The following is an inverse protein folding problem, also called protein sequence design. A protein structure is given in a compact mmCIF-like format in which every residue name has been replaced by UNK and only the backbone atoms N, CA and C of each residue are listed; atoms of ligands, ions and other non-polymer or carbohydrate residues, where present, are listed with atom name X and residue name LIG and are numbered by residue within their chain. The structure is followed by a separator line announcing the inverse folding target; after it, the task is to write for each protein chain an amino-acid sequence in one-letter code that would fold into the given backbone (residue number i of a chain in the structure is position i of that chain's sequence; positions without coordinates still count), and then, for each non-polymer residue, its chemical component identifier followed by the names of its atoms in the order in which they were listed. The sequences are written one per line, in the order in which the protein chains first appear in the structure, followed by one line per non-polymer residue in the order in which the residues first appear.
data_IF_847804999516
#
_entry.id   IF_847804999516
#
_cell.length_a   1.000
_cell.length_b   1.000
_cell.length_c   1.000
_cell.angle_alpha   90.00
_cell.angle_beta   90.00
_cell.angle_gamma   90.00
#
_symmetry.space_group_name_H-M   'P 1'
#
loop_
_entity.id
_entity.type
_entity.pdbx_description
1 polymer ?
#
# COMPACT_ATOMS: atom_id res chain seq x y z
N UNK A 1 -24.62 -1.52 15.76
CA UNK A 1 -23.24 -2.15 15.40
C UNK A 1 -23.23 -2.48 14.01
N UNK A 2 -22.02 -1.57 13.29
CA UNK A 2 -22.04 -1.92 11.82
C UNK A 2 -21.03 -2.76 10.66
N UNK A 3 -20.78 -4.08 11.89
CA UNK A 3 -20.16 -5.05 11.40
C UNK A 3 -21.15 -6.39 12.16
N UNK A 4 -20.27 -7.88 11.61
CA UNK A 4 -21.06 -9.07 12.09
C UNK A 4 -20.25 -9.36 13.50
N UNK A 5 -21.03 -9.35 14.33
CA UNK A 5 -20.82 -9.52 16.07
C UNK A 5 -20.22 -10.63 16.23
N UNK A 6 -21.06 -11.72 15.78
CA UNK A 6 -20.63 -12.84 15.72
C UNK A 6 -19.69 -14.12 15.65
N UNK A 7 -19.02 -13.06 13.95
CA UNK A 7 -18.10 -13.61 13.76
C UNK A 7 -16.99 -12.59 14.48
N UNK A 8 -16.83 -11.47 14.77
CA UNK A 8 -15.84 -11.30 15.51
C UNK A 8 -15.83 -12.28 17.07
N UNK A 9 -16.87 -12.13 17.35
CA UNK A 9 -16.43 -12.88 19.03
C UNK A 9 -16.19 -14.30 19.11
N UNK A 10 -16.33 -14.87 17.88
CA UNK A 10 -15.60 -16.16 17.63
C UNK A 10 -13.81 -15.97 17.54
N UNK A 11 -13.42 -14.91 16.56
CA UNK A 11 -12.54 -14.94 16.16
C UNK A 11 -11.94 -14.32 17.28
N UNK A 12 -12.14 -13.57 18.58
CA UNK A 12 -11.52 -13.39 19.64
C UNK A 12 -11.53 -14.43 20.46
N UNK A 13 -12.84 -15.19 20.60
CA UNK A 13 -12.38 -16.64 21.49
C UNK A 13 -11.32 -17.38 21.20
N UNK A 14 -10.98 -18.04 19.93
CA UNK A 14 -10.09 -18.10 19.21
C UNK A 14 -8.96 -17.92 19.54
N UNK A 15 -8.52 -16.23 19.11
CA UNK A 15 -7.16 -15.40 19.71
C UNK A 15 -6.82 -15.60 21.19
N UNK A 16 -7.87 -15.55 21.86
CA UNK A 16 -7.84 -15.70 23.30
C UNK A 16 -7.42 -17.06 23.99
N UNK A 17 -7.84 -18.31 23.13
CA UNK A 17 -7.52 -19.44 23.80
C UNK A 17 -6.08 -19.65 23.49
N UNK A 18 -5.51 -18.88 22.56
CA UNK A 18 -4.37 -18.96 21.46
C UNK A 18 -3.30 -18.31 22.39
N UNK A 19 -2.93 -17.31 23.18
CA UNK A 19 -2.41 -16.14 23.80
C UNK A 19 -2.23 -16.95 25.12
N UNK A 20 -3.14 -17.64 25.39
CA UNK A 20 -3.29 -18.26 27.07
C UNK A 20 -2.11 -19.58 26.54
N UNK A 21 -1.69 -20.31 25.74
CA UNK A 21 -1.39 -21.03 25.23
C UNK A 21 0.19 -21.45 24.59
N UNK A 22 0.49 -19.92 23.81
CA UNK A 22 1.29 -19.98 22.91
C UNK A 22 2.09 -18.91 23.40
N UNK A 23 3.21 -19.39 23.65
CA UNK A 23 4.25 -18.08 24.49
C UNK A 23 4.99 -17.54 23.38
N UNK A 24 4.88 -17.62 21.90
CA UNK A 24 5.58 -16.62 20.78
C UNK A 24 4.90 -15.66 21.28
N UNK A 25 3.13 -16.23 21.08
CA UNK A 25 2.48 -14.58 20.77
C UNK A 25 2.79 -13.88 22.09
N UNK A 26 2.96 -14.05 23.02
CA UNK A 26 3.20 -12.77 24.08
C UNK A 26 4.70 -12.56 23.83
N UNK A 27 5.94 -12.48 23.08
CA UNK A 27 6.78 -12.37 22.68
C UNK A 27 5.90 -11.19 21.88
N UNK A 28 5.84 -11.81 20.62
CA UNK A 28 5.03 -10.38 19.89
C UNK A 28 4.36 -9.57 20.15
N UNK A 29 3.56 -9.42 21.24
CA UNK A 29 2.63 -8.15 21.64
C UNK A 29 4.18 -7.71 22.60
N UNK A 30 4.87 -8.16 23.31
CA UNK A 30 5.79 -7.55 24.21
C UNK A 30 6.53 -6.66 22.99
N UNK A 31 7.16 -7.07 21.47
CA UNK A 31 7.70 -6.53 20.80
C UNK A 31 6.86 -5.22 20.11
N UNK A 32 5.65 -5.11 19.84
CA UNK A 32 4.56 -4.56 19.36
C UNK A 32 4.59 -3.46 20.43
N UNK A 33 4.66 -3.27 22.00
CA UNK A 33 4.76 -2.74 22.74
C UNK A 33 6.00 -1.63 22.86
N UNK A 34 7.14 -2.79 23.01
CA UNK A 34 8.64 -1.88 22.55
C UNK A 34 8.52 -0.86 21.60
N UNK A 35 8.10 -1.23 20.75
CA UNK A 35 7.67 -0.31 19.35
C UNK A 35 6.53 0.98 19.61
N UNK A 36 5.81 0.63 20.29
CA UNK A 36 5.25 1.92 20.38
C UNK A 36 5.50 2.84 21.36
N UNK A 37 6.25 1.86 22.09
CA UNK A 37 7.11 3.32 23.62
C UNK A 37 8.40 3.63 22.96
N UNK A 38 8.70 3.03 21.73
CA UNK A 38 10.19 3.68 20.93
C UNK A 38 9.65 5.00 20.19
N UNK A 39 8.12 5.10 19.46
CA UNK A 39 7.78 5.80 18.54
C UNK A 39 7.09 7.26 19.96
N UNK A 40 6.75 6.52 20.99
CA UNK A 40 6.37 7.61 21.94
C UNK A 40 7.53 8.77 22.87
N UNK A 41 8.37 7.90 22.35
CA UNK A 41 10.15 9.01 23.07
C UNK A 41 9.84 10.52 22.07
N UNK A 42 9.51 10.11 20.18
CA UNK A 42 9.57 11.39 19.53
C UNK A 42 8.09 12.29 19.67
N UNK A 43 8.34 13.34 20.08
CA UNK A 43 7.67 14.26 20.30
C UNK A 43 7.78 15.51 18.60
N UNK A 44 6.86 16.18 18.73
CA UNK A 44 7.08 17.29 16.86
C UNK A 44 8.21 18.17 16.95
N UNK A 45 8.91 18.54 18.34
CA UNK A 45 10.12 19.08 18.15
C UNK A 45 11.61 17.90 17.21
N UNK A 46 11.48 16.73 18.03
CA UNK A 46 12.28 15.56 18.51
C UNK A 46 12.39 15.25 16.47
N UNK A 47 10.89 15.05 16.16
CA UNK A 47 10.65 14.71 14.76
C UNK A 47 11.28 15.64 13.59
N UNK A 48 11.12 17.25 14.06
CA UNK A 48 11.70 18.05 13.15
C UNK A 48 12.98 18.09 13.22
N UNK A 49 13.77 18.39 14.34
CA UNK A 49 15.43 18.20 14.88
C UNK A 49 16.03 16.75 14.62
N UNK A 50 15.42 15.55 13.54
CA UNK A 50 16.52 14.34 13.54
C UNK A 50 17.41 15.10 12.38
N UNK A 51 18.42 14.34 12.17
CA UNK A 51 19.11 14.12 11.41
C UNK A 51 18.96 13.17 9.92
N UNK A 52 19.16 12.91 8.77
CA UNK A 52 18.95 11.83 8.44
C UNK A 52 19.11 10.59 8.66
N UNK A 53 20.56 10.61 9.13
CA UNK A 53 20.15 8.58 9.79
C UNK A 53 19.19 8.28 10.83
N UNK A 54 18.95 9.28 12.04
CA UNK A 54 17.83 8.98 12.69
C UNK A 54 16.27 8.97 12.26
N UNK A 55 16.32 9.97 11.30
CA UNK A 55 14.98 9.43 10.02
C UNK A 55 15.28 8.53 9.53
N UNK A 56 16.52 7.91 9.09
CA UNK A 56 16.20 6.17 8.59
C UNK A 56 15.95 5.33 9.32
N UNK A 57 16.40 5.75 10.73
CA UNK A 57 16.03 4.80 11.63
C UNK A 57 14.75 4.67 12.31
N UNK A 58 14.10 5.74 12.34
CA UNK A 58 12.46 5.93 12.56
C UNK A 58 11.66 5.28 11.88
N UNK A 59 12.02 5.61 10.33
CA UNK A 59 10.93 5.48 9.45
C UNK A 59 10.95 3.71 9.05
N UNK A 60 12.46 3.10 8.96
CA UNK A 60 12.56 1.73 8.99
C UNK A 60 11.90 0.59 9.32
N UNK A 61 11.81 1.45 11.00
CA UNK A 61 10.86 0.43 12.30
C UNK A 61 9.70 0.26 11.98
N UNK A 62 9.22 0.69 10.69
CA UNK A 62 7.94 0.87 11.21
C UNK A 62 7.00 -0.32 10.15
N UNK A 63 6.48 -1.09 10.94
CA UNK A 63 5.94 -2.30 10.11
C UNK A 63 5.70 -2.33 8.72
N UNK A 64 5.02 -1.29 8.31
CA UNK A 64 4.71 -0.86 7.04
C UNK A 64 6.11 -1.07 5.75
N UNK A 65 6.91 -0.82 6.63
CA UNK A 65 8.25 -0.89 5.79
C UNK A 65 8.99 -2.51 5.50
N UNK A 66 8.34 -3.22 6.04
CA UNK A 66 8.82 -4.69 6.20
C UNK A 66 8.54 -5.14 4.86
N UNK A 67 7.43 -4.75 3.63
CA UNK A 67 7.59 -5.34 2.34
C UNK A 67 8.50 -4.61 1.37
N UNK A 68 9.69 -3.74 2.50
CA UNK A 68 10.66 -3.79 1.07
C UNK A 68 11.98 -4.15 1.71
N UNK A 69 12.70 -4.84 0.54
CA UNK A 69 14.02 -5.27 1.10
C UNK A 69 14.92 -4.54 0.69
N UNK A 70 14.62 -3.49 0.66
CA UNK A 70 15.75 -2.46 0.62
C UNK A 70 14.92 -0.80 1.29
N UNK A 71 15.15 -1.25 2.36
CA UNK A 71 14.48 0.08 3.13
C UNK A 71 15.18 1.81 2.30
N UNK A 72 16.59 1.06 3.01
CA UNK A 72 17.64 2.35 2.48
C UNK A 72 16.62 3.82 0.93
N UNK A 73 17.04 2.52 0.23
CA UNK A 73 16.84 3.25 -1.18
C UNK A 73 14.64 3.90 -0.75
N UNK A 74 14.21 2.68 -0.55
CA UNK A 74 13.06 3.74 -0.54
C UNK A 74 13.02 5.15 0.14
N UNK A 75 13.23 5.27 1.27
CA UNK A 75 13.68 6.38 2.51
C UNK A 75 14.22 7.72 1.65
N UNK A 76 15.27 7.23 0.97
CA UNK A 76 16.11 8.03 -0.07
C UNK A 76 15.16 8.69 -0.86
N UNK A 77 14.72 7.81 -0.97
CA UNK A 77 13.33 8.20 -2.53
C UNK A 77 11.88 8.98 -1.64
N UNK A 78 11.59 8.83 -0.78
CA UNK A 78 10.72 9.50 0.34
C UNK A 78 11.37 10.83 0.16
N UNK A 79 12.66 11.29 1.25
CA UNK A 79 13.14 12.48 1.02
C UNK A 79 13.48 13.27 -0.22
N UNK A 80 13.73 12.47 -1.57
CA UNK A 80 13.98 13.47 -2.72
C UNK A 80 12.45 14.13 -3.21
N UNK A 81 11.68 12.74 -2.96
CA UNK A 81 10.38 13.22 -3.56
C UNK A 81 9.74 14.61 -3.01
N UNK A 82 9.83 14.36 -1.34
CA UNK A 82 9.31 15.36 -0.89
C UNK A 82 10.28 16.42 -0.08
N UNK A 83 11.44 16.51 -0.39
CA UNK A 83 12.50 17.26 0.39
C UNK A 83 12.35 17.03 1.84
N UNK A 84 13.43 16.88 2.82
CA UNK A 84 13.43 16.21 3.96
C UNK A 84 13.12 17.02 5.13
N UNK A 85 13.26 18.67 5.09
CA UNK A 85 12.49 19.50 6.39
C UNK A 85 11.42 19.14 6.52
N UNK A 86 10.70 19.33 4.87
CA UNK A 86 8.99 19.37 4.23
C UNK A 86 8.37 17.70 4.76
N UNK A 87 8.94 16.80 4.59
CA UNK A 87 8.72 15.51 5.23
C UNK A 87 8.66 15.17 6.56
N UNK A 88 9.69 15.43 7.27
CA UNK A 88 9.44 15.79 9.04
C UNK A 88 8.50 16.92 9.47
N UNK A 89 8.44 17.92 8.87
CA UNK A 89 7.64 19.16 9.15
C UNK A 89 5.76 18.58 8.97
N UNK A 90 5.81 17.90 7.94
CA UNK A 90 4.69 17.02 7.72
C UNK A 90 4.08 15.91 8.71
N UNK A 91 5.30 14.93 8.86
CA UNK A 91 4.86 14.28 9.89
C UNK A 91 4.58 14.58 11.25
N UNK A 92 5.41 15.56 11.61
CA UNK A 92 5.04 16.14 12.87
C UNK A 92 3.73 17.28 13.12
N UNK A 93 3.30 17.20 12.11
CA UNK A 93 1.82 18.02 12.20
C UNK A 93 0.76 16.75 11.97
N UNK A 94 1.24 15.97 10.97
CA UNK A 94 0.14 14.60 11.15
C UNK A 94 0.06 14.05 12.54
N UNK A 95 1.05 13.72 13.56
CA UNK A 95 1.01 13.35 14.44
C UNK A 95 0.82 14.41 15.66
N UNK A 96 0.85 15.51 15.85
CA UNK A 96 1.02 16.19 16.71
C UNK A 96 0.19 17.96 16.63
N UNK A 97 -0.34 18.15 15.39
CA UNK A 97 -1.10 18.95 14.81
C UNK A 97 -2.55 19.45 15.42
N UNK A 98 -2.51 20.65 16.05
CA UNK A 98 -3.54 21.15 16.21
C UNK A 98 -5.07 20.74 15.58
N UNK A 99 -5.68 20.46 14.74
CA UNK A 99 -6.54 19.99 13.86
C UNK A 99 -7.00 18.61 14.32
N UNK A 100 -8.20 18.40 13.82
CA UNK A 100 -8.90 17.25 14.18
C UNK A 100 -7.95 15.98 12.89
N UNK A 101 -7.82 14.43 13.51
CA UNK A 101 -6.96 14.23 12.63
C UNK A 101 -7.54 13.69 11.66
N UNK A 102 -8.96 13.92 10.99
CA UNK A 102 -9.25 13.65 9.73
C UNK A 102 -8.30 14.63 9.01
N UNK A 103 -8.34 16.38 9.14
CA UNK A 103 -7.88 17.14 8.39
C UNK A 103 -6.56 16.87 8.34
N UNK A 104 -5.94 16.48 9.51
CA UNK A 104 -4.36 16.61 9.08
C UNK A 104 -3.59 15.20 8.35
N UNK A 105 -4.75 14.09 8.46
CA UNK A 105 -4.54 13.09 7.26
C UNK A 105 -4.75 13.67 6.25
N UNK A 106 -5.78 14.31 5.68
CA UNK A 106 -5.94 14.92 4.38
C UNK A 106 -4.89 16.00 3.76
N UNK A 107 -4.46 16.26 4.83
CA UNK A 107 -3.28 17.70 4.66
C UNK A 107 -2.70 16.79 3.89
N UNK A 108 -1.86 15.57 4.45
CA UNK A 108 0.12 14.78 4.92
C UNK A 108 -0.61 14.40 3.37
N UNK A 109 -1.73 13.37 3.03
CA UNK A 109 -1.91 12.92 1.81
C UNK A 109 -2.12 13.89 0.70
N UNK A 110 -1.95 15.22 0.73
CA UNK A 110 -2.07 15.85 -0.27
C UNK A 110 -1.00 16.66 -0.48
N UNK A 111 0.13 16.29 0.62
CA UNK A 111 1.26 17.20 0.44
C UNK A 111 2.74 16.22 0.36
N UNK A 112 2.18 14.82 1.09
CA UNK A 112 3.16 14.31 0.54
C UNK A 112 3.20 12.88 -0.10
N UNK A 113 3.88 12.53 -1.00
CA UNK A 113 4.56 11.34 -2.20
C UNK A 113 4.80 10.26 -1.54
N UNK A 114 4.13 8.83 -1.79
CA UNK A 114 4.74 8.02 -1.51
C UNK A 114 4.89 7.31 0.14
N UNK A 115 4.20 8.09 0.84
CA UNK A 115 3.70 7.60 2.23
C UNK A 115 2.50 7.44 2.69
N UNK A 116 2.00 5.99 2.51
CA UNK A 116 0.63 5.28 2.17
C UNK A 116 -0.33 5.55 3.70
N UNK A 117 -1.39 5.29 3.60
CA UNK A 117 -2.11 5.27 4.88
C UNK A 117 -1.81 3.90 5.90
N UNK A 118 -1.13 3.05 5.16
CA UNK A 118 0.01 1.94 6.08
C UNK A 118 0.75 2.68 7.26
N UNK A 119 1.13 3.47 6.67
CA UNK A 119 2.47 3.89 7.65
C UNK A 119 2.09 5.17 7.95
N UNK A 120 1.15 5.96 7.82
CA UNK A 120 0.17 7.09 8.59
C UNK A 120 -0.55 6.62 9.79
N UNK A 121 -1.09 5.49 9.50
CA UNK A 121 -1.83 4.83 10.62
C UNK A 121 -1.46 4.47 11.74
N UNK A 122 0.08 3.45 11.12
CA UNK A 122 0.47 2.97 12.08
C UNK A 122 1.21 3.82 12.80
N UNK A 123 1.87 4.91 12.58
CA UNK A 123 2.68 6.27 13.36
C UNK A 123 1.70 6.58 14.46
N UNK A 124 0.07 6.90 13.99
CA UNK A 124 -0.97 7.86 14.51
C UNK A 124 -1.58 6.65 16.08
N UNK A 125 -1.36 5.31 15.40
CA UNK A 125 -1.91 4.09 15.85
C UNK A 125 -0.76 4.50 17.28
N UNK A 126 0.38 3.97 17.28
CA UNK A 126 1.89 3.96 18.37
C UNK A 126 1.20 5.50 19.13
N UNK A 127 0.56 6.75 18.80
CA UNK A 127 0.78 8.20 19.72
C UNK A 127 -0.21 8.14 19.98
N UNK A 128 -1.51 7.96 19.59
CA UNK A 128 -2.56 7.57 19.67
C UNK A 128 -3.58 5.72 20.04
N UNK A 129 -3.14 5.05 20.80
CA UNK A 129 -3.31 4.17 20.26
C UNK A 129 -4.62 3.36 20.92
N UNK A 130 -5.46 4.34 21.57
CA UNK A 130 -6.70 3.88 21.79
C UNK A 130 -7.89 4.31 20.98
N UNK A 131 -7.15 5.30 20.20
CA UNK A 131 -8.18 6.27 18.95
C UNK A 131 -8.13 5.45 17.81
N UNK A 132 -6.56 5.07 17.38
CA UNK A 132 -6.24 5.43 15.82
C UNK A 132 -5.67 3.95 15.90
N UNK A 133 -6.42 3.38 14.58
CA UNK A 133 -6.35 1.93 14.29
C UNK A 133 -5.13 2.04 13.31
N UNK A 134 -4.20 0.73 12.75
CA UNK A 134 -3.47 0.46 11.42
C UNK A 134 -4.80 -0.27 10.42
N UNK A 135 -3.83 1.01 9.42
CA UNK A 135 -5.28 0.98 8.15
C UNK A 135 -3.79 0.01 7.28
N UNK A 136 -3.79 -0.94 7.34
CA UNK A 136 -3.44 -1.76 5.71
C UNK A 136 -4.01 -2.87 5.28
N UNK A 137 -3.58 -3.60 4.36
CA UNK A 137 -4.36 -4.59 3.49
C UNK A 137 -4.82 -5.97 4.75
N UNK A 138 -4.61 -6.17 6.14
CA UNK A 138 -4.82 -7.06 6.88
C UNK A 138 -5.92 -6.65 7.20
N UNK A 139 -6.26 -5.42 8.08
CA UNK A 139 -7.09 -4.81 8.42
C UNK A 139 -8.67 -4.27 7.32
N UNK A 140 -8.28 -4.55 6.20
CA UNK A 140 -9.01 -4.33 5.31
C UNK A 140 -9.98 -6.01 5.38
N UNK A 141 -9.24 -6.88 5.09
CA UNK A 141 -9.67 -8.20 4.83
C UNK A 141 -10.16 -8.56 5.92
N UNK A 142 -9.80 -8.26 7.22
CA UNK A 142 -10.42 -7.65 8.43
C UNK A 142 -12.07 -7.76 8.45
N UNK A 143 -12.01 -6.44 7.85
CA UNK A 143 -13.55 -5.23 7.92
C UNK A 143 -14.44 -6.00 6.96
N UNK A 144 -13.61 -6.51 5.79
CA UNK A 144 -14.76 -7.76 4.69
C UNK A 144 -14.88 -9.19 5.38
N UNK A 145 -14.10 -10.10 6.34
CA UNK A 145 -14.47 -10.79 6.76
C UNK A 145 -15.71 -10.29 7.76
N UNK A 146 -15.71 -9.52 8.49
CA UNK A 146 -16.81 -8.73 9.44
C UNK A 146 -17.86 -8.30 8.87
N UNK A 147 -18.30 -8.57 7.32
CA UNK A 147 -19.22 -7.36 6.96
C UNK A 147 -19.46 -6.31 6.69
N UNK A 148 -17.75 -5.17 7.08
CA UNK A 148 -18.47 -4.29 7.22
C UNK A 148 -18.01 -3.49 5.50
N UNK A 149 -19.26 -2.60 5.10
CA UNK A 149 -19.49 -2.24 3.96
C UNK A 149 -18.85 -1.25 3.50
N UNK A 150 -18.48 -0.43 2.70
CA UNK A 150 -18.27 0.89 1.64
C UNK A 150 -16.68 0.75 2.35
N UNK A 151 -15.80 -0.05 2.16
CA UNK A 151 -14.27 -0.16 2.45
C UNK A 151 -13.38 0.79 0.74
N UNK A 152 -12.67 1.23 1.56
CA UNK A 152 -11.98 1.88 0.26
C UNK A 152 -11.29 0.83 -0.65
N UNK A 153 -11.15 1.27 -2.06
CA UNK A 153 -10.66 0.21 -2.88
C UNK A 153 -9.31 0.95 -3.67
N UNK A 154 -9.42 2.29 -4.02
CA UNK A 154 -8.76 3.06 -4.04
C UNK A 154 -8.18 4.16 -3.44
N UNK A 155 -6.56 4.87 -3.46
CA UNK A 155 -6.39 6.00 -2.99
C UNK A 155 -7.04 6.71 -2.98
N UNK A 156 -7.70 7.38 -3.87
CA UNK A 156 -8.55 9.11 -3.46
C UNK A 156 -9.86 8.53 -2.66
N UNK A 157 -9.98 7.39 -1.97
CA UNK A 157 -10.70 7.13 -0.87
C UNK A 157 -10.56 6.53 0.27
N UNK A 158 -9.25 6.76 0.78
CA UNK A 158 -8.41 6.91 2.26
C UNK A 158 -8.13 8.06 2.09
N UNK A 159 -9.53 8.68 2.87
CA UNK A 159 -9.63 9.85 3.09
C UNK A 159 -9.31 9.90 4.76
N UNK A 160 -9.15 11.35 5.48
CA UNK A 160 -9.35 11.30 6.66
C UNK A 160 -10.66 11.07 7.63
N UNK A 161 -12.06 11.64 6.68
CA UNK A 161 -13.18 10.87 6.91
C UNK A 161 -13.40 9.27 7.39
N UNK A 162 -12.90 8.80 6.19
CA UNK A 162 -13.03 7.81 6.07
C UNK A 162 -11.96 6.60 7.05
N UNK A 163 -10.68 7.18 7.44
CA UNK A 163 -9.70 6.83 8.70
C UNK A 163 -10.57 6.88 9.57
N UNK A 164 -11.31 7.49 10.16
CA UNK A 164 -11.87 7.55 11.93
C UNK A 164 -13.49 7.00 11.10
N UNK A 165 -13.70 6.75 10.39
CA UNK A 165 -15.03 5.66 10.45
C UNK A 165 -14.30 4.09 10.63
N UNK A 166 -13.01 4.21 10.37
CA UNK A 166 -12.26 2.98 10.39
C UNK A 166 -12.01 2.74 11.54
N UNK A 167 -11.51 3.01 12.36
CA UNK A 167 -11.24 3.98 13.52
C UNK A 167 -12.45 3.39 14.81
N UNK A 168 -13.58 3.67 14.33
CA UNK A 168 -14.82 3.40 15.48
C UNK A 168 -15.23 2.02 15.35
N UNK A 169 -15.14 1.86 14.24
CA UNK A 169 -15.26 -0.28 14.02
C UNK A 169 -14.19 -0.56 15.61
N UNK A 170 -13.00 -0.62 15.07
CA UNK A 170 -12.15 -0.87 15.69
C UNK A 170 -12.12 -0.51 17.31
N UNK A 171 -12.21 1.06 17.76
CA UNK A 171 -12.84 1.30 19.21
C UNK A 171 -13.94 0.46 19.83
N UNK A 172 -14.88 0.27 19.02
CA UNK A 172 -16.25 -1.02 19.36
C UNK A 172 -15.73 -2.70 19.48
N UNK A 173 -15.02 -2.50 18.40
CA UNK A 173 -14.32 -4.15 18.81
C UNK A 173 -13.36 -4.31 20.23
N UNK A 174 -12.65 -3.52 20.15
CA UNK A 174 -11.81 -3.08 21.54
C UNK A 174 -13.19 -2.97 22.77
N UNK A 175 -13.55 -2.49 22.60
CA UNK A 175 -14.72 -2.52 24.11
C UNK A 175 -15.09 -4.03 24.03
N UNK A 176 -15.37 -4.47 22.91
CA UNK A 176 -15.82 -6.32 23.52
C UNK A 176 -14.98 -7.07 24.15
N UNK A 177 -13.61 -6.77 23.41
CA UNK A 177 -12.61 -7.72 23.70
C UNK A 177 -11.82 -7.20 25.09
N UNK A 178 -11.73 -5.90 25.75
CA UNK A 178 -11.44 -5.44 26.77
C UNK A 178 -12.37 -6.23 27.76
N UNK A 179 -13.87 -6.21 27.67
CA UNK A 179 -14.81 -6.72 28.49
C UNK A 179 -14.54 -8.41 28.59
N UNK A 180 -14.68 -8.50 26.99
CA UNK A 180 -14.15 -10.24 27.42
C UNK A 180 -12.96 -10.64 27.66
N UNK A 181 -11.46 -10.00 28.12
CA UNK A 181 -10.50 -10.44 28.14
C UNK A 181 -10.66 -9.95 30.01
N UNK A 182 -11.32 -8.61 30.31
CA UNK A 182 -11.18 -8.26 31.64
C UNK A 182 -10.01 -7.78 31.85
N UNK A 183 -9.31 -6.95 30.82
CA UNK A 183 -8.15 -6.28 30.49
C UNK A 183 -8.63 -4.78 29.78
N UNK A 184 -7.34 -4.08 29.81
CA UNK A 184 -6.92 -2.96 29.59
C UNK A 184 -6.35 -2.55 28.46
N UNK A 185 -7.16 -2.98 27.01
CA UNK A 185 -5.87 -3.78 26.20
C UNK A 185 -6.29 -2.55 25.22
N UNK A 186 -5.56 -2.15 24.18
CA UNK A 186 -5.45 -0.86 23.01
C UNK A 186 -5.67 -1.46 21.68
N UNK A 187 -5.61 -0.32 20.58
CA UNK A 187 -5.67 -0.91 19.35
C UNK A 187 -4.91 -1.46 18.33
N UNK A 188 -3.41 -1.93 19.54
CA UNK A 188 -2.51 -3.01 18.32
C UNK A 188 -2.65 -4.24 19.38
N UNK A 189 -3.63 -4.54 20.25
CA UNK A 189 -4.37 -5.59 20.65
C UNK A 189 -5.25 -6.22 19.29
N UNK A 190 -5.78 -5.65 18.38
CA UNK A 190 -6.96 -5.53 17.78
C UNK A 190 -6.28 -5.81 16.49
N UNK A 191 -5.16 -4.95 15.89
CA UNK A 191 -4.57 -5.28 14.95
C UNK A 191 -3.77 -6.90 14.60
N UNK A 192 -3.33 -7.18 15.90
CA UNK A 192 -2.50 -8.19 15.96
C UNK A 192 -3.75 -9.60 16.13
N UNK A 193 -4.71 -9.33 16.51
CA UNK A 193 -5.69 -10.68 16.61
C UNK A 193 -5.78 -10.53 14.66
N UNK A 194 -6.15 -9.31 14.25
CA UNK A 194 -6.06 -9.38 12.79
C UNK A 194 -5.33 -10.07 12.36
N UNK A 195 -4.09 -9.64 12.10
CA UNK A 195 -2.74 -10.17 11.97
C UNK A 195 -2.48 -11.92 11.78
N UNK A 196 -3.18 -11.96 13.46
CA UNK A 196 -2.40 -13.17 13.56
C UNK A 196 -4.12 -14.98 12.80
N UNK A 197 -4.92 -14.14 13.36
CA UNK A 197 -6.45 -14.92 13.34
C UNK A 197 -6.78 -14.76 11.62
N UNK A 198 -6.63 -13.47 11.23
CA UNK A 198 -7.48 -13.41 9.79
C UNK A 198 -6.74 -13.30 8.42
N UNK A 199 -5.14 -13.30 8.71
CA UNK A 199 -4.10 -13.31 7.87
C UNK A 199 -4.52 -14.95 6.87
N UNK A 200 -4.90 -15.74 7.43
CA UNK A 200 -5.23 -17.18 6.36
C UNK A 200 -6.71 -17.28 5.62
N UNK A 201 -7.67 -16.03 6.21
CA UNK A 201 -9.04 -16.10 5.44
C UNK A 201 -8.98 -15.63 3.54
N UNK A 202 -7.24 -15.14 3.68
CA UNK A 202 -7.19 -15.11 1.94
C UNK A 202 -7.65 -15.68 0.82
N UNK A 203 -8.32 -16.87 1.59
CA UNK A 203 -7.86 -17.94 0.16
C UNK A 203 -9.47 -18.18 -0.74
N UNK A 204 -10.95 -17.17 -0.10
CA UNK A 204 -12.50 -17.19 -0.53
C UNK A 204 -12.52 -16.26 -1.07
N UNK A 205 -12.61 -16.11 -2.57
CA UNK A 205 -12.99 -15.46 -2.96
C UNK A 205 -15.09 -14.64 -2.86
N UNK A 206 -15.07 -13.71 -2.29
CA UNK A 206 -16.49 -13.20 -2.30
C UNK A 206 -16.57 -12.12 -3.21
N UNK A 207 -17.13 -12.31 -4.43
CA UNK A 207 -17.66 -10.71 -5.06
C UNK A 207 -18.16 -9.81 -4.37
N UNK A 208 -17.41 -8.97 -4.25
CA UNK A 208 -17.66 -7.70 -4.03
C UNK A 208 -18.70 -6.83 -5.05
N UNK A 209 -20.25 -7.04 -4.72
CA UNK A 209 -20.90 -6.17 -5.77
C UNK A 209 -20.61 -4.96 -5.76
N UNK A 210 -19.71 -4.05 -6.83
CA UNK A 210 -20.00 -2.85 -6.82
C UNK A 210 -21.40 -2.03 -7.21
N UNK A 211 -21.20 -1.18 -6.41
CA UNK A 211 -22.21 0.23 -6.59
C UNK A 211 -21.26 0.93 -7.20
N UNK A 212 -21.61 1.77 -8.48
CA UNK A 212 -21.11 2.51 -9.46
C UNK A 212 -20.65 4.00 -8.89
N UNK A 213 -19.44 4.27 -8.68
CA UNK A 213 -18.82 5.34 -7.99
C UNK A 213 -19.05 6.47 -9.32
N UNK A 214 -19.76 7.67 -8.95
CA UNK A 214 -19.19 8.87 -9.79
C UNK A 214 -17.76 9.29 -9.45
N UNK A 215 -17.21 9.05 -10.77
CA UNK A 215 -15.83 9.04 -11.03
C UNK A 215 -15.73 10.62 -11.28
N UNK A 216 -15.03 11.66 -10.81
CA UNK A 216 -14.95 12.77 -11.17
C UNK A 216 -13.49 12.46 -11.46
N UNK A 217 -12.97 13.61 -12.31
CA UNK A 217 -11.74 14.09 -13.24
C UNK A 217 -10.62 14.04 -12.09
N UNK A 218 -10.82 14.37 -11.22
CA UNK A 218 -9.38 14.31 -10.18
C UNK A 218 -9.48 12.87 -9.54
N UNK A 219 -10.41 12.34 -9.16
CA UNK A 219 -10.65 11.20 -8.76
C UNK A 219 -10.02 9.99 -9.97
N UNK A 220 -10.06 10.23 -11.38
CA UNK A 220 -9.26 9.52 -12.44
C UNK A 220 -7.95 9.87 -11.69
N UNK A 221 -7.70 11.33 -12.13
CA UNK A 221 -5.99 11.23 -11.89
C UNK A 221 -5.17 10.70 -10.36
N UNK A 222 -6.19 10.92 -9.65
CA UNK A 222 -5.54 10.11 -8.48
C UNK A 222 -5.36 8.91 -8.61
N UNK A 223 -6.40 7.80 -9.32
CA UNK A 223 -6.26 6.60 -9.72
C UNK A 223 -5.30 6.12 -10.98
N UNK A 224 -5.33 6.96 -12.12
CA UNK A 224 -3.66 6.64 -12.86
C UNK A 224 -2.49 7.16 -11.68
N UNK A 225 -2.43 7.76 -11.20
CA UNK A 225 -0.76 7.42 -10.30
C UNK A 225 -0.72 6.67 -10.03
N UNK A 226 -1.74 6.35 -8.88
CA UNK A 226 -1.98 5.72 -8.06
C UNK A 226 -1.11 3.79 -8.66
N UNK A 227 -2.11 3.51 -10.17
CA UNK A 227 -1.92 2.45 -10.71
C UNK A 227 -0.72 2.20 -11.43
N UNK A 228 0.11 3.32 -12.07
CA UNK A 228 1.41 3.53 -12.14
C UNK A 228 2.20 3.41 -11.26
N UNK A 229 2.01 3.54 -9.97
CA UNK A 229 3.16 3.07 -8.49
C UNK A 229 2.82 1.65 -8.47
N UNK A 230 1.49 1.33 -8.29
CA UNK A 230 1.52 -0.27 -8.15
C UNK A 230 2.11 -1.50 -9.28
N UNK A 231 2.22 -0.63 -10.42
CA UNK A 231 2.43 -1.90 -11.53
C UNK A 231 3.84 -1.46 -11.23
N UNK A 232 4.58 -0.52 -11.13
CA UNK A 232 6.69 -0.35 -10.68
C UNK A 232 6.71 -1.09 -9.54
N UNK A 233 5.38 -0.74 -8.26
CA UNK A 233 6.00 -1.96 -7.43
C UNK A 233 6.51 -2.75 -7.22
N UNK A 234 5.04 -3.64 -8.11
CA UNK A 234 5.02 -5.17 -8.88
C UNK A 234 6.34 -5.63 -9.24
N UNK A 235 6.93 -4.67 -10.34
CA UNK A 235 8.31 -5.43 -11.04
C UNK A 235 8.79 -4.95 -10.20
N UNK A 236 9.64 -4.07 -8.92
CA UNK A 236 10.17 -4.29 -7.59
C UNK A 236 10.40 -5.34 -7.02
N UNK A 237 8.65 -5.66 -7.00
CA UNK A 237 8.60 -7.18 -5.84
C UNK A 237 9.23 -8.48 -6.84
N UNK A 238 9.49 -8.62 -8.14
CA UNK A 238 9.38 -9.10 -8.89
C UNK A 238 11.06 -9.60 -9.39
N UNK A 239 11.90 -8.49 -8.81
CA UNK A 239 13.38 -8.37 -8.82
C UNK A 239 13.68 -7.81 -10.32
N UNK A 240 12.57 -6.84 -10.99
CA UNK A 240 12.99 -5.79 -12.51
C UNK A 240 13.52 -4.35 -11.52
N UNK A 241 14.00 -3.78 -12.70
CA UNK A 241 14.69 -2.34 -11.94
C UNK A 241 13.66 -1.86 -12.76
N UNK A 242 12.67 -0.93 -11.66
CA UNK A 242 11.33 -0.66 -12.17
C UNK A 242 11.48 1.25 -11.87
N UNK A 243 10.31 1.55 -12.71
CA UNK A 243 10.46 2.93 -12.85
C UNK A 243 9.58 3.99 -13.70
N UNK A 244 9.08 4.56 -13.19
CA UNK A 244 8.04 5.60 -13.64
C UNK A 244 8.72 6.62 -14.70
N UNK A 245 7.74 6.90 -15.59
CA UNK A 245 7.67 8.07 -16.70
C UNK A 245 9.23 7.96 -17.25
N UNK A 246 9.30 7.08 -18.13
CA UNK A 246 10.73 6.65 -18.27
C UNK A 246 10.63 7.04 -20.01
N UNK A 247 11.41 7.97 -20.40
CA UNK A 247 11.85 8.38 -21.94
C UNK A 247 12.09 6.94 -22.64
N UNK A 248 11.96 6.35 -23.22
CA UNK A 248 12.33 5.69 -24.14
C UNK A 248 12.69 5.73 -25.62
N UNK A 249 14.00 5.99 -26.11
CA UNK A 249 14.56 6.32 -27.20
C UNK A 249 14.57 8.23 -27.52
N UNK A 250 14.07 8.64 -28.54
CA UNK A 250 13.97 9.97 -29.53
C UNK A 250 12.32 10.10 -29.65
N UNK A 251 11.64 9.51 -27.99
CA UNK A 251 10.00 10.72 -27.91
C UNK A 251 9.08 9.70 -27.65
N UNK A 252 9.24 8.81 -26.92
CA UNK A 252 8.14 7.78 -25.92
C UNK A 252 8.36 8.31 -24.78
N UNK A 253 7.30 9.46 -23.82
CA UNK A 253 7.61 9.23 -22.73
C UNK A 253 6.41 8.11 -22.04
N UNK A 254 6.38 7.20 -21.65
CA UNK A 254 5.94 5.88 -21.15
C UNK A 254 5.96 5.93 -19.94
N UNK A 255 4.52 5.65 -19.16
CA UNK A 255 4.39 5.65 -17.40
C UNK A 255 5.18 4.64 -16.71
N UNK A 256 5.41 3.11 -16.67
CA UNK A 256 6.28 2.39 -15.99
C UNK A 256 7.28 1.43 -16.88
N UNK A 257 7.90 1.06 -16.64
CA UNK A 257 9.25 0.24 -17.24
C UNK A 257 9.49 -0.46 -16.19
N UNK A 258 9.36 -1.73 -16.73
CA UNK A 258 10.49 -2.32 -15.96
C UNK A 258 12.03 -3.77 -16.91
N UNK A 259 12.89 -3.47 -16.20
CA UNK A 259 14.01 -3.62 -16.80
C UNK A 259 14.83 -4.50 -15.84
N UNK A 260 15.21 -5.33 -16.89
CA UNK A 260 15.69 -7.03 -16.84
C UNK A 260 17.17 -6.64 -17.33
N UNK A 261 18.64 -6.68 -16.38
CA UNK A 261 19.94 -7.00 -17.34
C UNK A 261 20.27 -8.30 -16.89
N UNK A 262 20.35 -9.05 -18.18
CA UNK A 262 21.00 -10.31 -18.83
C UNK A 262 22.66 -10.35 -18.54
N UNK A 263 23.26 -10.56 -17.86
CA UNK A 263 24.85 -10.85 -17.93
C UNK A 263 25.18 -10.94 -19.14
N UNK A 264 26.02 -10.31 -19.89
CA UNK A 264 26.34 -10.94 -21.49
C UNK A 264 25.56 -10.61 -22.41
N UNK A 265 24.06 -10.59 -22.60
CA UNK A 265 23.16 -10.77 -23.24
C UNK A 265 22.71 -9.65 -23.61
N UNK A 266 22.19 -8.21 -22.64
CA UNK A 266 22.23 -7.35 -22.59
C UNK A 266 20.86 -7.19 -21.98
N UNK A 267 19.46 -6.38 -21.79
CA UNK A 267 18.59 -5.65 -21.23
C UNK A 267 17.71 -5.91 -21.77
N UNK A 268 16.47 -6.50 -21.23
CA UNK A 268 15.30 -6.96 -21.63
C UNK A 268 14.36 -5.94 -20.56
N UNK A 269 13.16 -4.96 -21.54
CA UNK A 269 12.76 -4.36 -21.17
C UNK A 269 11.15 -4.36 -21.28
N UNK A 270 10.27 -4.32 -20.65
CA UNK A 270 8.80 -4.19 -20.16
C UNK A 270 8.00 -2.97 -20.30
N UNK A 271 7.18 -2.33 -21.18
CA UNK A 271 6.74 -1.64 -21.33
C UNK A 271 5.37 -1.38 -20.81
N UNK A 272 5.07 -0.62 -20.07
CA UNK A 272 3.29 -0.21 -19.54
C UNK A 272 3.27 1.40 -19.75
N UNK A 273 2.28 1.18 -20.07
CA UNK A 273 1.11 2.40 -20.26
C UNK A 273 -0.61 2.25 -19.91
N UNK A 274 -0.94 2.86 -18.89
CA UNK A 274 -2.00 3.25 -17.74
C UNK A 274 -2.72 4.26 -18.17
N UNK A 275 -4.31 3.84 -18.78
CA UNK A 275 -5.55 4.68 -18.73
C UNK A 275 -6.48 4.58 -18.28
N UNK A 276 -6.87 6.04 -17.27
CA UNK A 276 -8.06 5.65 -16.76
C UNK A 276 -9.43 6.78 -16.96
N UNK A 277 -8.82 7.08 -18.17
CA UNK A 277 -10.04 8.40 -19.18
C UNK A 277 -9.19 9.03 -20.15
N UNK A 278 -10.06 9.74 -20.81
CA UNK A 278 -9.43 10.13 -22.06
C UNK A 278 -9.19 9.26 -23.30
N UNK A 279 -8.67 10.16 -24.83
CA UNK A 279 -8.67 9.42 -25.61
C UNK A 279 -7.04 8.69 -25.15
N UNK A 280 -7.55 7.24 -26.24
CA UNK A 280 -6.30 5.90 -26.09
C UNK A 280 -5.63 6.10 -27.08
N UNK A 281 -5.61 6.88 -28.06
CA UNK A 281 -5.03 7.57 -29.23
C UNK A 281 -3.08 7.45 -28.62
N UNK A 282 -3.00 8.30 -28.03
CA UNK A 282 -1.49 8.61 -27.10
C UNK A 282 -1.26 6.99 -25.98
N UNK A 283 -2.13 6.55 -25.64
CA UNK A 283 -1.14 5.47 -24.94
C UNK A 283 -0.77 4.38 -26.62
N UNK A 284 -1.75 4.42 -27.47
CA UNK A 284 -1.25 3.17 -28.35
C UNK A 284 -0.36 3.57 -29.52
N UNK A 285 0.31 4.83 -29.41
CA UNK A 285 1.21 5.52 -29.91
C UNK A 285 2.24 5.47 -29.25
N UNK A 286 2.60 5.65 -28.21
CA UNK A 286 3.40 5.68 -27.28
C UNK A 286 4.09 3.92 -27.26
N UNK A 287 3.35 3.00 -26.86
CA UNK A 287 3.05 1.55 -27.12
C UNK A 287 3.94 1.33 -28.59
N UNK A 288 3.39 1.58 -29.57
CA UNK A 288 3.79 1.43 -31.07
C UNK A 288 5.67 1.92 -31.22
N UNK A 289 5.46 3.14 -30.60
CA UNK A 289 6.98 3.67 -30.77
C UNK A 289 7.99 2.83 -30.07
N UNK A 290 7.43 2.74 -28.80
CA UNK A 290 8.23 1.19 -27.37
C UNK A 290 8.36 0.32 -28.53
N UNK A 291 7.52 -0.50 -28.89
CA UNK A 291 7.86 -1.41 -29.93
C UNK A 291 8.69 -1.85 -30.91
N UNK A 292 9.41 -0.63 -31.19
CA UNK A 292 10.28 -0.84 -32.17
C UNK A 292 11.24 -0.77 -31.82
N UNK A 293 11.77 -0.83 -30.55
CA UNK A 293 13.08 -1.22 -29.78
C UNK A 293 13.24 -2.49 -29.60
N UNK A 294 14.60 -3.24 -30.22
CA UNK A 294 14.90 -4.17 -29.91
C UNK A 294 14.88 -5.07 -28.28
N UNK A 295 15.52 -4.48 -27.37
CA UNK A 295 15.37 -4.47 -25.66
C UNK A 295 13.82 -4.50 -25.63
N UNK A 296 12.68 -4.00 -26.16
CA UNK A 296 11.54 -4.38 -25.21
C UNK A 296 10.96 -5.52 -26.26
N UNK A 297 10.35 -6.25 -24.75
CA UNK A 297 10.16 -7.24 -25.09
C UNK A 297 8.20 -7.83 -25.11
N UNK A 298 8.01 -6.83 -24.30
CA UNK A 298 6.52 -6.58 -24.41
C UNK A 298 5.83 -4.95 -24.24
N UNK A 299 4.88 -5.43 -24.77
CA UNK A 299 4.17 -3.39 -24.38
C UNK A 299 2.82 -4.06 -23.78
N UNK A 300 2.56 -3.10 -23.00
CA UNK A 300 1.13 -3.62 -22.13
C UNK A 300 0.28 -2.35 -21.81
N UNK A 301 -0.78 -2.80 -22.03
CA UNK A 301 -1.81 -1.47 -21.76
C UNK A 301 -2.44 -1.53 -20.47
N UNK A 302 -2.71 -0.86 -19.55
CA UNK A 302 -3.38 -0.84 -18.32
C UNK A 302 -4.67 0.11 -17.88
N UNK A 303 -5.89 -0.59 -17.81
CA UNK A 303 -6.97 0.14 -17.92
C UNK A 303 -7.88 -0.74 -17.17
N UNK A 304 -9.66 -0.27 -17.10
CA UNK A 304 -10.46 -0.73 -16.99
C UNK A 304 -11.29 -1.30 -18.00
N UNK A 305 -11.63 -2.71 -17.79
CA UNK A 305 -12.33 -3.34 -18.61
C UNK A 305 -12.64 -3.07 -19.50
N UNK A 306 -13.61 -2.17 -20.09
CA UNK A 306 -14.40 -1.09 -21.29
C UNK A 306 -13.21 -0.38 -22.11
N UNK A 307 -12.42 0.16 -21.54
CA UNK A 307 -10.75 0.99 -22.09
C UNK A 307 -9.68 -0.50 -23.01
N UNK A 308 -10.21 -1.57 -22.04
CA UNK A 308 -9.35 -2.13 -22.63
C UNK A 308 -9.93 -2.62 -23.92
N UNK A 309 -10.87 -3.49 -23.77
CA UNK A 309 -11.69 -3.48 -25.08
C UNK A 309 -11.60 -2.64 -26.39
N UNK A 310 -11.94 -1.57 -25.61
CA UNK A 310 -11.72 -0.27 -27.31
C UNK A 310 -10.23 -0.26 -27.42
N UNK A 311 -9.31 -0.23 -26.97
CA UNK A 311 -7.54 -0.45 -27.11
C UNK A 311 -7.60 -1.56 -27.74
N UNK A 312 -8.13 -2.68 -27.61
CA UNK A 312 -7.91 -3.80 -28.25
C UNK A 312 -8.75 -3.78 -29.82
N UNK A 313 -9.59 -3.04 -30.13
CA UNK A 313 -9.90 -2.74 -31.42
C UNK A 313 -9.58 -1.92 -32.26
N UNK A 314 -8.82 -0.57 -31.68
CA UNK A 314 -8.52 0.17 -31.96
C UNK A 314 -6.69 -0.62 -32.80
N UNK A 315 -6.24 -1.09 -31.73
CA UNK A 315 -4.53 -1.29 -32.16
C UNK A 315 -4.92 -2.34 -32.92
N UNK A 316 -5.77 -3.16 -33.62
CA UNK A 316 -5.46 -4.27 -34.34
C UNK A 316 -5.16 -4.20 -35.36
N UNK A 317 -5.51 -3.28 -35.84
CA UNK A 317 -5.39 -2.38 -37.57
C UNK A 317 -3.70 -2.20 -37.02
N UNK A 318 -3.64 -1.28 -36.19
CA UNK A 318 -2.27 -0.77 -35.91
C UNK A 318 -1.07 -1.76 -36.05
N UNK A 319 -1.32 -2.69 -35.40
CA UNK A 319 -0.28 -3.71 -34.50
C UNK A 319 -0.67 -5.12 -35.80
N UNK A 320 -1.38 -5.20 -36.88
CA UNK A 320 -1.35 -5.97 -37.39
C UNK A 320 -0.19 -6.64 -38.36
N UNK A 321 0.97 -5.73 -38.60
CA UNK A 321 2.27 -6.04 -39.54
C UNK A 321 3.01 -5.73 -38.67
N UNK A 322 2.82 -5.20 -37.09
CA UNK A 322 4.54 -5.29 -35.89
C UNK A 322 4.63 -6.66 -35.45
N UNK A 323 6.04 -7.36 -35.05
CA UNK A 323 5.93 -8.17 -34.41
C UNK A 323 5.72 -8.42 -33.05
N UNK A 324 5.45 -7.45 -32.42
CA UNK A 324 4.92 -7.10 -31.22
C UNK A 324 3.10 -6.73 -30.88
N UNK A 325 2.62 -7.25 -30.53
CA UNK A 325 0.83 -7.58 -29.71
C UNK A 325 1.22 -6.08 -28.72
N UNK A 326 0.06 -5.69 -28.32
CA UNK A 326 -0.38 -4.97 -27.07
C UNK A 326 -0.89 -6.04 -26.24
N UNK A 327 -0.65 -6.38 -24.83
CA UNK A 327 -0.86 -6.89 -24.09
C UNK A 327 -1.93 -6.36 -23.03
N UNK A 328 -3.08 -6.98 -22.47
CA UNK A 328 -4.10 -5.54 -22.01
C UNK A 328 -3.92 -6.57 -20.69
N UNK A 329 -3.96 -5.62 -19.67
CA UNK A 329 -4.21 -5.80 -18.18
C UNK A 329 -5.09 -5.18 -17.45
N UNK A 330 -6.08 -6.05 -16.86
CA UNK A 330 -7.06 -5.12 -16.34
C UNK A 330 -6.56 -4.37 -14.88
N UNK A 331 -7.14 -3.33 -14.33
CA UNK A 331 -6.47 -2.36 -13.72
C UNK A 331 -6.83 -3.25 -11.83
N UNK A 332 -8.31 -3.68 -12.33
CA UNK A 332 -8.51 -4.43 -10.69
C UNK A 332 -7.34 -6.30 -10.86
N UNK A 333 -6.91 -6.41 -11.51
CA UNK A 333 -6.18 -7.51 -11.54
C UNK A 333 -4.92 -7.09 -11.20
N UNK A 334 -4.66 -5.62 -11.81
CA UNK A 334 -2.91 -4.66 -11.18
C UNK A 334 -3.17 -4.97 -9.91
N UNK A 335 -4.22 -4.34 -9.15
CA UNK A 335 -4.56 -4.50 -7.75
C UNK A 335 -4.44 -5.42 -7.08
N UNK A 336 -5.09 -6.51 -7.83
CA UNK A 336 -4.96 -8.22 -6.41
C UNK A 336 -3.85 -8.76 -6.87
N UNK A 337 -2.87 -8.22 -7.93
CA UNK A 337 -1.55 -9.11 -7.82
C UNK A 337 -0.38 -8.24 -7.13
N UNK A 338 -0.87 -6.90 -6.98
CA UNK A 338 0.09 -5.96 -5.93
C UNK A 338 -0.34 -6.41 -4.43
N UNK A 339 -1.64 -6.25 -4.25
CA UNK A 339 -1.69 -7.03 -2.62
C UNK A 339 -1.46 -8.22 -2.22
N UNK A 340 -1.32 -9.19 -3.30
CA UNK A 340 -0.83 -10.54 -2.92
C UNK A 340 0.47 -10.37 -2.82
N UNK A 341 1.40 -9.70 -3.51
CA UNK A 341 2.80 -9.70 -3.81
C UNK A 341 2.72 -9.16 -2.34
N UNK A 342 2.89 -8.06 -2.20
CA UNK A 342 2.93 -7.00 -0.77
C UNK A 342 2.88 -8.31 0.66
N UNK A 343 1.57 -9.06 0.18
CA UNK A 343 1.51 -9.80 1.43
C UNK A 343 2.43 -11.17 1.05
N UNK A 344 2.96 -11.40 0.18
CA UNK A 344 4.20 -12.68 0.28
C UNK A 344 5.50 -11.99 0.68
N UNK A 345 5.87 -10.61 0.36
CA UNK A 345 7.37 -9.73 0.72
C UNK A 345 7.03 -9.86 2.06
N UNK A 346 6.16 -9.03 2.74
CA UNK A 346 5.70 -9.11 3.98
C UNK A 346 5.94 -10.62 4.92
N UNK A 347 5.43 -11.57 4.19
CA UNK A 347 5.80 -12.94 4.94
C UNK A 347 7.28 -13.57 4.64
N UNK A 348 7.55 -13.27 3.68
CA UNK A 348 9.05 -13.53 3.18
C UNK A 348 9.87 -13.01 4.30
N UNK A 349 10.26 -11.72 3.86
CA UNK A 349 10.77 -10.59 4.95
C UNK A 349 10.35 -10.91 6.46
N UNK A 350 9.76 -11.01 6.98
CA UNK A 350 9.50 -11.28 8.27
C UNK A 350 10.35 -12.64 8.88
N UNK A 351 10.27 -13.66 7.91
CA UNK A 351 11.52 -15.21 8.40
C UNK A 351 12.73 -15.09 7.96
N UNK A 352 12.95 -13.95 7.09
CA UNK A 352 14.02 -14.04 6.72
C UNK A 352 15.19 -12.33 7.54
N UNK A 353 13.99 -12.33 8.96
CA UNK A 353 14.41 -11.49 9.45
C UNK A 353 15.38 -10.50 8.83
N UNK A 354 14.84 -9.53 7.66
CA UNK A 354 15.61 -8.48 6.99
C UNK A 354 15.02 -7.07 8.41
N UNK A 355 15.46 -7.49 9.64
CA UNK A 355 15.67 -6.56 10.76
C UNK A 355 16.68 -6.15 10.45
N UNK A 356 17.51 -4.83 10.75
CA UNK A 356 18.32 -4.33 10.94
C UNK A 356 19.55 -4.80 11.72
N UNK A 357 19.71 -6.36 11.68
CA UNK A 357 21.12 -6.56 12.71
C UNK A 357 22.44 -6.71 11.51
N UNK A 358 22.62 -6.28 10.15
CA UNK A 358 23.51 -6.08 9.33
C UNK A 358 23.85 -4.80 8.79
N UNK A 359 23.37 -4.20 10.14
CA UNK A 359 24.55 -3.12 10.18
C UNK A 359 25.43 -2.88 11.77
N UNK A 360 26.37 -3.43 12.04
CA UNK A 360 27.60 -3.30 12.94
C UNK A 360 28.71 -3.42 12.11
#
# INVERSE_FOLDING_TARGET
MNFNINKFDNQLETYIKKLKKNGTMQIELEEREERKLYYQKYDANKIIDMTEDEFHEYISKLWAMIIWGNKEYIINKYIEDNGFDNLKKSIAELLYGRDKIENRWDKFNKNIKGFGPAMMSELLCYIYPFDCMIWNNTSLLAYQYLEIKDLPRYNYQETGKKYIELCSYCKEMLKLANNKTNSDNDLLFIDYLFWDNLKLYKMSKSSIEEKPIIETAENKKSLHTELKEKVRDIGLFLGFDASNEVKIGNGAVVDVVWDFSINNVGKVTYVFEVQTGGSIDSLIMNLLKASKYKNVQGIIAVSDATQLENIRKESEDIFKNENKKIQLWDQDDVIDVYDKLQSVNQSVNSILKIDDSLGN
#
